data_IF_910652021126
#
_entry.id   IF_910652021126
#
_cell.length_a   1.000
_cell.length_b   1.000
_cell.length_c   1.000
_cell.angle_alpha   90.00
_cell.angle_beta   90.00
_cell.angle_gamma   90.00
#
_symmetry.space_group_name_H-M   'P 1'
#
loop_
_entity.id
_entity.type
_entity.pdbx_description
1 polymer ?
#
# COMPACT_ATOMS: atom_id res chain seq x y z
N UNK A 1 -10.32 -25.29 13.41
CA UNK A 1 -10.06 -24.61 11.69
C UNK A 1 -9.32 -25.70 10.89
N UNK A 2 -9.75 -25.54 9.47
CA UNK A 2 -8.86 -26.77 8.51
C UNK A 2 -7.61 -26.80 8.57
N UNK A 3 -6.50 -27.64 8.50
CA UNK A 3 -4.81 -27.80 8.12
C UNK A 3 -4.72 -27.70 6.48
N UNK A 4 -3.39 -28.06 6.25
CA UNK A 4 -3.11 -28.46 4.57
C UNK A 4 -4.43 -29.44 4.20
N UNK A 5 -4.59 -29.70 3.41
CA UNK A 5 -5.05 -30.75 2.35
C UNK A 5 -6.49 -30.03 1.28
N UNK A 6 -7.11 -31.14 0.78
CA UNK A 6 -8.74 -31.13 0.11
C UNK A 6 -10.00 -31.41 1.51
N UNK A 7 -10.68 -30.11 1.46
CA UNK A 7 -11.75 -30.24 2.47
C UNK A 7 -12.95 -30.20 1.26
N UNK A 8 -13.88 -30.94 1.55
CA UNK A 8 -15.64 -30.74 1.75
C UNK A 8 -16.08 -29.64 2.37
N UNK A 9 -16.75 -28.67 2.02
CA UNK A 9 -17.31 -27.55 2.96
C UNK A 9 -18.45 -26.88 1.97
N UNK A 10 -19.75 -27.15 2.55
CA UNK A 10 -21.10 -27.26 2.36
C UNK A 10 -21.41 -27.30 0.57
N UNK A 11 -20.79 -29.10 0.51
CA UNK A 11 -20.75 -29.12 -1.12
C UNK A 11 -19.55 -28.95 -2.11
N UNK A 12 -18.71 -27.89 -1.84
CA UNK A 12 -17.33 -27.09 -2.67
C UNK A 12 -15.90 -28.24 -1.60
N UNK A 13 -15.40 -28.75 -2.89
CA UNK A 13 -14.07 -28.49 -2.70
C UNK A 13 -13.25 -27.48 -2.34
N UNK A 14 -12.87 -27.87 -1.34
CA UNK A 14 -11.72 -26.29 -1.27
C UNK A 14 -10.17 -26.60 -0.72
N UNK A 15 -9.40 -26.67 -1.62
CA UNK A 15 -7.70 -27.06 -1.53
C UNK A 15 -7.18 -25.79 -0.82
N UNK A 16 -6.76 -26.37 0.27
CA UNK A 16 -5.83 -25.30 1.49
C UNK A 16 -4.07 -25.98 1.60
N UNK A 17 -3.79 -25.29 1.05
CA UNK A 17 -2.49 -25.24 0.37
C UNK A 17 -1.69 -24.13 1.65
N UNK A 18 -0.12 -24.50 2.10
CA UNK A 18 0.67 -23.31 2.71
C UNK A 18 1.14 -22.52 1.84
N UNK A 19 1.63 -22.69 -0.02
CA UNK A 19 2.27 -21.82 -0.65
C UNK A 19 1.20 -20.79 -0.85
N UNK A 20 -0.03 -21.19 -1.20
CA UNK A 20 -1.15 -20.14 -1.51
C UNK A 20 -1.20 -19.26 -0.60
N UNK A 21 -1.15 -19.60 0.76
CA UNK A 21 -1.40 -18.59 2.11
C UNK A 21 -0.62 -18.07 1.91
N UNK A 22 1.02 -18.11 1.73
CA UNK A 22 2.25 -17.26 1.67
C UNK A 22 2.31 -16.19 0.60
N UNK A 23 1.65 -16.85 -0.90
CA UNK A 23 1.42 -16.11 -1.52
C UNK A 23 0.13 -14.98 -1.36
N UNK A 24 -0.60 -15.01 -0.40
CA UNK A 24 -1.68 -14.19 -0.42
C UNK A 24 -1.07 -13.75 0.44
N UNK A 25 -0.34 -13.69 1.77
CA UNK A 25 0.50 -13.13 2.51
C UNK A 25 1.14 -12.04 1.97
N UNK A 26 1.89 -12.59 1.04
CA UNK A 26 3.33 -11.59 0.59
C UNK A 26 2.59 -10.89 -0.18
N UNK A 27 1.39 -10.87 -1.18
CA UNK A 27 0.30 -9.63 -1.81
C UNK A 27 0.17 -8.79 -1.01
N UNK A 28 -0.76 -9.23 0.42
CA UNK A 28 -0.93 -8.26 1.27
C UNK A 28 -0.17 -7.75 1.97
N UNK A 29 1.41 -7.98 2.46
CA UNK A 29 2.06 -7.09 2.66
C UNK A 29 2.45 -5.90 1.35
N UNK A 30 2.38 -6.36 -0.01
CA UNK A 30 2.51 -5.58 -0.65
C UNK A 30 1.82 -4.29 -0.86
N UNK A 31 0.01 -4.82 -0.83
CA UNK A 31 -0.43 -3.97 -0.78
C UNK A 31 -1.02 -3.09 0.54
N UNK A 32 -0.39 -3.56 1.48
CA UNK A 32 -0.11 -2.80 2.94
C UNK A 32 0.78 -1.74 2.58
N UNK A 33 2.28 -2.09 1.93
CA UNK A 33 3.54 -1.33 1.54
C UNK A 33 2.39 -0.52 0.78
N UNK A 34 2.13 -0.13 -0.25
CA UNK A 34 1.83 0.43 -1.29
C UNK A 34 0.41 1.60 -0.52
N UNK A 35 -0.15 0.77 0.43
CA UNK A 35 -1.07 1.78 1.39
C UNK A 35 -0.28 3.09 2.02
N UNK A 36 0.94 2.50 2.88
CA UNK A 36 1.58 2.98 3.56
C UNK A 36 2.32 4.35 3.27
N UNK A 37 2.98 3.88 2.02
CA UNK A 37 3.96 4.40 1.00
C UNK A 37 3.64 5.43 0.15
N UNK A 38 2.30 5.24 -0.15
CA UNK A 38 1.64 5.78 -1.76
C UNK A 38 0.33 6.81 -0.85
N UNK A 39 -0.65 5.94 -0.76
CA UNK A 39 -1.74 6.28 -0.37
C UNK A 39 -1.82 7.91 0.69
N UNK A 40 -1.49 6.93 1.70
CA UNK A 40 -1.23 8.16 3.46
C UNK A 40 -0.17 9.30 2.72
N UNK A 41 0.96 9.51 1.77
CA UNK A 41 1.62 10.27 1.71
C UNK A 41 0.79 10.95 0.49
N UNK A 42 -0.21 11.23 -0.60
CA UNK A 42 -0.65 11.25 -1.17
C UNK A 42 -1.67 12.10 -0.33
N UNK A 43 -2.47 11.71 0.69
CA UNK A 43 -3.16 12.39 1.43
C UNK A 43 -2.75 13.35 2.07
N UNK A 44 -1.29 13.64 2.96
CA UNK A 44 -0.69 14.09 3.73
C UNK A 44 -0.43 15.50 2.87
N UNK A 45 -0.13 15.49 1.96
CA UNK A 45 0.25 16.26 0.53
C UNK A 45 -1.20 16.84 0.44
N UNK A 46 -2.39 17.23 0.79
CA UNK A 46 -3.41 17.40 0.59
C UNK A 46 -3.37 18.26 1.76
N UNK A 47 -3.53 17.46 3.12
CA UNK A 47 -3.32 18.14 4.62
C UNK A 47 -2.24 19.50 4.18
N UNK A 48 -1.21 18.93 3.99
CA UNK A 48 -0.14 20.24 4.29
C UNK A 48 -0.43 21.66 3.44
N UNK A 49 -1.01 21.23 2.39
CA UNK A 49 -1.36 22.36 1.55
C UNK A 49 -2.14 23.24 1.83
N UNK A 50 -3.10 22.97 2.67
CA UNK A 50 -3.88 23.73 3.32
C UNK A 50 -3.05 24.28 4.36
N UNK A 51 -2.03 23.96 4.99
CA UNK A 51 -1.50 24.22 6.10
C UNK A 51 -0.14 25.43 5.64
N UNK A 52 0.32 24.91 4.37
CA UNK A 52 1.05 26.48 3.84
C UNK A 52 0.24 27.66 3.49
N UNK A 53 -0.93 27.41 3.76
CA UNK A 53 -1.75 28.71 3.73
C UNK A 53 -2.54 29.38 4.89
N UNK A 54 -2.01 29.19 6.28
CA UNK A 54 -2.22 29.23 7.80
C UNK A 54 -3.68 28.87 7.36
N UNK A 55 -3.70 27.75 6.85
CA UNK A 55 -5.57 27.14 7.17
C UNK A 55 -5.29 25.65 7.83
N UNK A 56 -6.04 25.29 8.98
CA UNK A 56 -6.04 24.16 9.32
C UNK A 56 -4.76 23.70 9.94
N UNK A 57 -3.96 24.41 10.61
CA UNK A 57 -2.65 24.40 11.48
C UNK A 57 -2.95 23.42 12.42
N UNK A 58 -4.20 23.20 12.77
CA UNK A 58 -4.05 21.92 14.35
C UNK A 58 -4.46 20.84 13.71
N UNK A 59 -4.87 20.66 12.95
CA UNK A 59 -5.25 19.31 11.30
C UNK A 59 -3.61 18.94 11.06
N UNK A 60 -2.77 20.09 10.68
CA UNK A 60 -1.66 19.86 10.13
C UNK A 60 -0.59 19.01 11.02
N UNK A 61 -0.37 19.72 12.77
CA UNK A 61 -0.03 18.99 13.75
C UNK A 61 -0.02 17.65 13.91
N UNK A 62 -1.45 17.05 13.75
CA UNK A 62 -1.88 15.86 14.14
C UNK A 62 -1.12 14.91 12.64
N UNK A 63 -1.29 15.49 11.53
CA UNK A 63 -1.37 14.79 10.29
C UNK A 63 0.45 14.81 10.44
N UNK A 64 1.41 15.82 10.72
CA UNK A 64 2.19 15.51 11.15
C UNK A 64 3.34 14.05 12.05
N UNK A 65 2.21 14.57 13.44
CA UNK A 65 2.66 13.59 14.11
C UNK A 65 2.51 11.56 12.87
N UNK A 66 1.43 11.95 12.72
CA UNK A 66 0.63 10.27 11.94
C UNK A 66 1.89 10.30 11.02
N UNK A 67 2.19 11.04 10.36
CA UNK A 67 2.85 10.88 8.89
C UNK A 67 4.88 10.78 9.69
N UNK A 68 5.29 11.07 10.66
CA UNK A 68 6.36 10.24 11.29
C UNK A 68 5.76 9.06 11.63
N UNK A 69 4.87 8.54 12.54
CA UNK A 69 4.59 7.10 12.58
C UNK A 69 4.57 6.37 11.57
N UNK A 70 3.94 6.68 10.37
CA UNK A 70 3.56 6.00 8.64
C UNK A 70 5.08 5.99 8.15
N UNK A 71 6.07 6.76 8.42
CA UNK A 71 7.39 6.55 8.01
C UNK A 71 8.28 4.84 8.71
N UNK A 72 7.83 4.57 10.00
CA UNK A 72 8.43 3.70 10.82
C UNK A 72 7.39 2.05 9.93
N UNK A 73 6.15 2.47 9.62
CA UNK A 73 5.30 1.69 9.15
C UNK A 73 5.46 0.82 8.24
N UNK A 74 5.77 2.01 7.27
CA UNK A 74 6.65 1.75 5.92
C UNK A 74 7.82 1.17 6.01
N UNK A 75 8.95 1.21 6.74
CA UNK A 75 10.35 0.82 6.94
C UNK A 75 9.69 -0.80 7.48
N UNK A 76 8.99 -0.85 8.16
CA UNK A 76 8.50 -1.94 8.66
C UNK A 76 8.18 -3.23 7.61
N UNK A 77 7.35 -2.75 6.69
CA UNK A 77 6.71 -3.35 5.76
C UNK A 77 8.18 -4.01 4.35
N UNK A 78 8.43 -2.66 4.21
CA UNK A 78 9.51 -3.15 3.35
C UNK A 78 10.90 -3.99 3.80
N UNK A 79 11.12 -3.74 5.32
CA UNK A 79 12.40 -5.00 5.88
C UNK A 79 11.59 -6.33 5.76
N UNK A 80 9.86 -6.42 5.97
CA UNK A 80 9.64 -7.90 5.65
C UNK A 80 9.32 -8.39 4.48
N UNK A 81 9.01 -7.53 3.22
CA UNK A 81 9.21 -8.03 2.24
C UNK A 81 10.60 -7.97 1.69
N UNK A 82 11.71 -7.48 1.90
CA UNK A 82 13.33 -7.29 1.50
C UNK A 82 13.53 -8.94 2.11
N UNK A 83 13.14 -8.93 3.53
CA UNK A 83 13.91 -10.38 4.13
C UNK A 83 13.03 -11.56 3.25
N UNK A 84 11.71 -11.38 3.22
CA UNK A 84 10.77 -12.60 2.52
C UNK A 84 11.26 -12.81 1.01
N UNK A 85 11.65 -11.74 0.09
CA UNK A 85 11.63 -12.06 -1.16
C UNK A 85 13.59 -12.09 -1.44
N UNK A 86 14.39 -11.86 -0.59
CA UNK A 86 15.52 -12.73 0.10
C UNK A 86 16.32 -14.17 -0.21
N UNK A 87 14.91 -14.84 0.76
CA UNK A 87 15.08 -16.60 0.57
C UNK A 87 16.02 -16.23 1.83
N UNK A 88 16.45 -15.69 2.46
CA UNK A 88 17.22 -15.89 4.07
C UNK A 88 16.33 -16.30 5.04
N UNK A 89 14.89 -16.09 5.19
CA UNK A 89 14.09 -16.04 5.97
C UNK A 89 13.27 -17.21 5.56
N UNK A 90 12.88 -17.49 4.41
CA UNK A 90 11.55 -18.86 3.84
C UNK A 90 12.40 -19.12 2.38
N UNK A 91 12.96 -20.02 2.08
CA UNK A 91 13.42 -20.33 0.48
C UNK A 91 11.71 -20.26 -0.63
N UNK A 92 10.86 -20.87 0.23
CA UNK A 92 9.29 -20.65 -0.61
C UNK A 92 9.04 -19.55 -1.00
N UNK A 93 9.18 -18.28 -0.03
CA UNK A 93 8.82 -17.02 -0.26
C UNK A 93 9.67 -16.10 -1.31
N UNK A 94 11.34 -16.40 -1.82
CA UNK A 94 11.54 -16.23 -2.61
C UNK A 94 11.19 -16.52 -3.83
N UNK A 95 11.11 -17.69 -4.11
CA UNK A 95 10.07 -18.36 -5.32
C UNK A 95 8.58 -17.63 -5.40
N UNK A 96 7.69 -17.79 -4.49
CA UNK A 96 7.28 -16.46 -4.55
C UNK A 96 7.00 -14.87 -4.79
N UNK A 97 7.50 -14.74 -4.35
CA UNK A 97 8.23 -13.44 -4.90
C UNK A 97 8.26 -13.21 -6.44
N UNK A 98 9.20 -14.04 -6.86
CA UNK A 98 9.44 -14.26 -8.20
C UNK A 98 8.64 -14.23 -9.07
N UNK A 99 7.38 -15.45 -8.56
CA UNK A 99 6.74 -15.90 -9.44
C UNK A 99 5.66 -14.41 -9.55
N UNK A 100 5.41 -13.70 -8.94
CA UNK A 100 4.15 -12.79 -7.99
C UNK A 100 4.87 -11.20 -8.62
N UNK A 101 6.31 -11.27 -9.28
CA UNK A 101 7.06 -9.74 -9.80
C UNK A 101 5.89 -9.08 -9.92
N UNK A 102 5.61 -9.49 -11.19
CA UNK A 102 4.37 -8.50 -12.27
C UNK A 102 3.04 -8.33 -11.39
N UNK A 103 2.83 -9.10 -10.66
CA UNK A 103 1.15 -9.08 -10.06
C UNK A 103 1.30 -8.02 -9.23
N UNK A 104 2.59 -8.00 -8.52
CA UNK A 104 3.03 -6.83 -7.72
C UNK A 104 3.39 -5.24 -7.73
N UNK A 105 3.97 -5.92 -9.31
CA UNK A 105 3.98 -4.17 -10.23
C UNK A 105 2.84 -4.06 -10.63
N UNK A 106 2.19 -4.81 -11.12
CA UNK A 106 0.35 -4.07 -11.49
C UNK A 106 -0.35 -4.09 -10.19
N UNK A 107 -0.30 -4.03 -8.80
CA UNK A 107 -0.82 -3.59 -7.98
C UNK A 107 -0.14 -2.19 -7.53
N UNK A 108 1.04 -1.97 -7.49
CA UNK A 108 1.38 -0.60 -7.44
C UNK A 108 1.15 0.47 -8.46
N UNK A 109 0.92 0.13 -9.68
CA UNK A 109 0.89 0.53 -10.48
C UNK A 109 -1.15 1.18 -10.56
N UNK A 110 -1.93 0.42 -9.98
CA UNK A 110 -3.23 0.24 -9.90
C UNK A 110 -3.13 1.42 -8.58
N UNK A 111 -2.35 1.16 -7.57
CA UNK A 111 -2.74 2.06 -6.46
C UNK A 111 -2.54 3.18 -6.89
N UNK A 112 -0.74 3.46 -7.67
CA UNK A 112 -0.83 5.17 -7.89
C UNK A 112 -2.01 5.52 -8.96
N UNK A 113 -2.77 4.48 -9.69
CA UNK A 113 -3.81 5.43 -10.88
C UNK A 113 -4.90 5.56 -9.95
N UNK A 114 -5.02 5.10 -9.14
CA UNK A 114 -6.15 5.25 -8.48
C UNK A 114 -6.44 6.30 -7.40
N UNK A 115 -5.12 7.02 -7.11
CA UNK A 115 -4.39 8.06 -6.41
C UNK A 115 -4.81 9.22 -7.67
N UNK A 116 -4.26 9.00 -8.97
CA UNK A 116 -4.52 9.87 -9.46
C UNK A 116 -5.98 10.41 -9.88
N UNK A 117 -6.91 9.20 -9.82
CA UNK A 117 -8.31 9.74 -9.99
C UNK A 117 -8.96 9.69 -9.24
N UNK A 118 -8.84 9.46 -7.72
CA UNK A 118 -8.71 10.64 -6.59
C UNK A 118 -8.61 11.92 -6.19
N UNK A 119 -7.54 12.34 -6.70
CA UNK A 119 -7.30 13.31 -6.85
C UNK A 119 -8.09 14.32 -8.32
N UNK A 120 -8.06 13.89 -9.16
CA UNK A 120 -9.13 14.22 -10.52
C UNK A 120 -10.61 14.40 -9.72
N UNK A 121 -11.03 13.61 -8.72
CA UNK A 121 -12.08 13.95 -8.10
C UNK A 121 -12.59 15.11 -7.08
N UNK A 122 -11.69 14.93 -6.41
CA UNK A 122 -11.17 16.21 -5.27
C UNK A 122 -10.94 16.97 -5.96
N UNK A 123 -10.26 17.35 -7.25
CA UNK A 123 -9.88 18.79 -7.65
C UNK A 123 -11.04 19.81 -8.68
N UNK A 124 -12.25 18.60 -9.06
CA UNK A 124 -13.45 18.27 -9.91
C UNK A 124 -14.01 19.43 -9.82
N UNK A 125 -14.63 20.79 -8.57
CA UNK A 125 -14.97 21.60 -8.28
C UNK A 125 -14.39 22.64 -8.11
N UNK A 126 -12.80 22.65 -8.55
CA UNK A 126 -12.02 23.63 -8.00
C UNK A 126 -10.56 23.27 -7.88
N UNK A 127 -9.23 23.68 -7.96
CA UNK A 127 -8.09 23.87 -7.68
C UNK A 127 -7.90 24.40 -6.60
N UNK A 128 -6.81 24.19 -5.49
CA UNK A 128 -6.27 25.24 -4.89
C UNK A 128 -4.82 25.45 -5.18
N UNK A 129 -4.66 26.96 -5.00
CA UNK A 129 -3.06 27.23 -5.48
C UNK A 129 -2.16 26.32 -4.70
N UNK A 130 -1.37 25.71 -5.11
CA UNK A 130 -0.26 24.49 -4.60
C UNK A 130 -0.88 23.21 -4.71
N UNK A 131 -2.40 22.91 -4.96
CA UNK A 131 -2.50 22.13 -5.65
C UNK A 131 -3.34 21.39 -6.54
N UNK A 132 -3.15 21.13 -7.89
CA UNK A 132 -3.55 20.70 -8.95
C UNK A 132 -3.51 19.89 -9.29
N UNK A 133 -4.16 18.85 -10.44
CA UNK A 133 -4.02 17.59 -11.16
C UNK A 133 -2.88 17.54 -11.98
N UNK A 134 -1.89 18.33 -11.83
CA UNK A 134 -1.34 18.17 -12.60
C UNK A 134 0.23 18.19 -12.07
N UNK A 135 0.74 18.81 -10.85
CA UNK A 135 1.07 18.33 -9.45
C UNK A 135 1.40 16.96 -9.42
N UNK A 136 3.20 16.97 -9.33
CA UNK A 136 4.06 15.59 -9.02
C UNK A 136 3.43 14.89 -7.69
N UNK A 137 2.20 14.30 -7.55
CA UNK A 137 2.25 13.49 -6.25
C UNK A 137 3.62 13.29 -6.11
N UNK A 138 4.27 13.14 -4.72
CA UNK A 138 5.58 12.60 -4.23
C UNK A 138 5.37 11.27 -4.26
N UNK A 139 5.29 10.30 -5.48
CA UNK A 139 5.74 8.82 -5.53
C UNK A 139 7.45 9.40 -4.82
N UNK A 140 7.87 8.43 -3.98
CA UNK A 140 8.95 8.00 -3.35
C UNK A 140 9.33 7.23 -4.24
#
# INVERSE_FOLDING_TARGET
MFGEGTHQIKGKTVEVTLRKLKKQLYLCLMSVNALEAIRFYVSFACSFAFAERELMEGNAKIIKLIARDEALHLTGTQHMLNLLRSGQDDPEMAEIAAECEQECYDLFVEAAEQEKEWAEYLFSEGSMIGLNKRDPLPIC
#
